data_IF_065273831592
#
_entry.id   IF_065273831592
#
_cell.length_a   1.000
_cell.length_b   1.000
_cell.length_c   1.000
_cell.angle_alpha   90.00
_cell.angle_beta   90.00
_cell.angle_gamma   90.00
#
_symmetry.space_group_name_H-M   'P 1'
#
loop_
_entity.id
_entity.type
_entity.pdbx_description
1 polymer ?
#
# COMPACT_ATOMS: atom_id res chain seq x y z
N UNK A 1 4.78 11.31 -14.43
CA UNK A 1 5.55 11.87 -13.58
C UNK A 1 4.21 12.79 -12.80
N UNK A 2 4.10 13.32 -11.47
CA UNK A 2 2.87 13.53 -11.10
C UNK A 2 3.81 14.98 -10.30
N UNK A 3 3.08 15.97 -10.52
CA UNK A 3 3.48 17.73 -9.81
C UNK A 3 2.79 17.47 -8.35
N UNK A 4 3.48 17.43 -7.18
CA UNK A 4 2.99 17.61 -6.05
C UNK A 4 3.84 18.98 -5.22
N UNK A 5 3.16 19.56 -4.44
CA UNK A 5 3.78 20.82 -3.55
C UNK A 5 4.29 20.01 -2.27
N UNK A 6 5.24 20.48 -2.28
CA UNK A 6 6.31 20.79 -0.58
C UNK A 6 5.53 21.20 0.61
N UNK A 7 5.41 20.05 1.40
CA UNK A 7 4.72 20.50 2.43
C UNK A 7 5.61 21.55 3.44
N UNK A 8 7.17 21.95 3.38
CA UNK A 8 7.52 22.35 4.21
C UNK A 8 8.31 24.06 3.30
N UNK A 9 8.52 24.09 2.26
CA UNK A 9 8.52 25.12 1.60
C UNK A 9 7.69 25.65 0.46
N UNK A 10 6.26 25.08 0.37
CA UNK A 10 5.35 25.18 -0.94
C UNK A 10 5.96 25.17 -2.18
N UNK A 11 7.34 25.00 -2.58
CA UNK A 11 7.69 24.54 -3.98
C UNK A 11 7.08 22.86 -4.82
N UNK A 12 6.50 23.46 -5.91
CA UNK A 12 5.98 22.60 -6.52
C UNK A 12 6.92 21.84 -7.05
N UNK A 13 6.98 20.40 -7.27
CA UNK A 13 8.40 19.50 -7.69
C UNK A 13 7.36 18.01 -8.62
N UNK A 14 8.22 17.61 -9.49
CA UNK A 14 7.79 16.61 -9.85
C UNK A 14 8.66 15.04 -9.49
N UNK A 15 6.91 14.05 -9.28
CA UNK A 15 7.54 12.96 -8.62
C UNK A 15 7.00 11.58 -9.09
N UNK A 16 7.54 10.50 -9.53
CA UNK A 16 6.64 9.15 -9.42
C UNK A 16 5.66 8.76 -8.27
N UNK A 17 6.19 8.84 -6.84
CA UNK A 17 5.39 8.88 -5.87
C UNK A 17 4.30 9.91 -5.38
N UNK A 18 3.40 8.92 -5.25
CA UNK A 18 1.71 9.34 -5.22
C UNK A 18 1.73 9.77 -3.53
N UNK A 19 2.87 9.42 -2.50
CA UNK A 19 3.27 9.51 -1.19
C UNK A 19 4.29 10.67 -0.98
N UNK A 20 5.02 11.18 -2.24
CA UNK A 20 5.76 12.67 -1.75
C UNK A 20 5.30 13.32 -1.47
N UNK A 21 5.69 13.94 -0.08
CA UNK A 21 5.37 15.49 0.53
C UNK A 21 6.77 16.13 0.50
N UNK A 22 7.83 15.68 0.30
CA UNK A 22 8.76 17.19 0.43
C UNK A 22 9.55 16.84 -0.57
N UNK A 23 9.89 18.21 -1.69
CA UNK A 23 10.92 18.30 -2.20
C UNK A 23 12.19 17.76 -2.24
N UNK A 24 13.51 17.62 -2.84
CA UNK A 24 14.37 17.04 -2.64
C UNK A 24 15.35 17.89 -1.55
N UNK A 25 15.35 18.83 -1.70
CA UNK A 25 16.11 20.11 -0.85
C UNK A 25 15.32 20.01 0.55
N UNK A 26 13.93 19.99 0.61
CA UNK A 26 13.40 19.49 2.35
C UNK A 26 13.21 18.57 2.85
N UNK A 27 13.82 17.37 1.96
CA UNK A 27 13.70 15.94 2.56
C UNK A 27 14.47 15.84 3.90
N UNK A 28 15.87 15.84 3.60
CA UNK A 28 16.70 15.78 4.47
C UNK A 28 16.67 16.93 5.67
N UNK A 29 15.93 17.83 5.48
CA UNK A 29 16.15 18.70 6.96
C UNK A 29 14.68 17.74 7.94
N UNK A 30 13.64 17.33 7.06
CA UNK A 30 12.88 16.64 7.89
C UNK A 30 13.22 15.62 8.72
N UNK A 31 14.18 14.55 8.08
CA UNK A 31 15.02 13.54 8.45
C UNK A 31 15.77 14.04 9.32
N UNK A 32 16.24 15.08 9.07
CA UNK A 32 17.34 15.63 10.74
C UNK A 32 16.24 16.11 11.56
N UNK A 33 15.29 16.45 11.44
CA UNK A 33 14.39 16.97 12.90
C UNK A 33 13.99 15.88 13.27
N UNK A 34 13.41 15.10 12.60
CA UNK A 34 12.86 14.07 13.15
C UNK A 34 13.60 12.97 13.67
N UNK A 35 15.06 12.93 13.49
CA UNK A 35 16.18 12.52 14.17
C UNK A 35 16.47 12.86 15.71
N UNK A 36 16.50 14.06 15.39
CA UNK A 36 16.49 15.38 16.73
C UNK A 36 15.82 14.75 17.99
N UNK A 37 14.34 15.06 17.26
CA UNK A 37 13.12 14.38 18.16
C UNK A 37 13.33 13.35 18.66
N UNK A 38 13.41 12.86 17.94
CA UNK A 38 14.04 11.37 18.41
C UNK A 38 14.86 10.83 19.37
N UNK A 39 16.06 11.59 19.43
CA UNK A 39 17.24 11.98 19.82
C UNK A 39 16.71 12.62 21.40
N UNK A 40 16.02 13.55 21.12
CA UNK A 40 15.22 14.16 22.57
C UNK A 40 14.46 13.58 23.26
N UNK A 41 13.60 12.23 22.99
CA UNK A 41 12.89 11.57 23.41
C UNK A 41 13.65 10.42 24.15
N UNK A 42 14.47 9.85 23.53
CA UNK A 42 15.30 8.80 24.53
C UNK A 42 16.27 9.72 26.03
N UNK A 43 16.45 10.99 25.25
CA UNK A 43 17.34 11.65 26.48
C UNK A 43 16.89 12.01 27.57
N UNK A 44 15.07 12.29 27.43
CA UNK A 44 14.11 12.48 28.47
C UNK A 44 13.62 11.09 29.00
N UNK A 45 13.84 10.10 28.87
CA UNK A 45 13.29 9.25 29.21
C UNK A 45 12.04 8.90 28.66
N UNK A 46 11.48 9.80 28.45
CA UNK A 46 9.65 9.18 27.96
C UNK A 46 9.56 8.55 26.55
N UNK A 47 10.52 7.97 26.29
CA UNK A 47 10.78 6.40 24.97
C UNK A 47 10.30 5.74 25.82
N UNK A 48 8.83 4.85 25.50
CA UNK A 48 8.06 3.46 25.90
C UNK A 48 9.27 2.40 25.29
N UNK A 49 9.24 1.71 26.45
CA UNK A 49 10.31 0.90 26.33
C UNK A 49 9.43 -0.26 26.50
N UNK A 50 9.46 -1.53 25.81
CA UNK A 50 9.62 -2.54 25.72
C UNK A 50 9.26 -3.50 26.96
N UNK A 51 8.36 -4.04 27.55
CA UNK A 51 7.90 -4.62 28.82
C UNK A 51 7.61 -3.10 29.89
N UNK A 52 6.94 -1.96 29.25
CA UNK A 52 6.80 -0.79 30.70
C UNK A 52 5.53 -1.03 30.36
N UNK A 53 4.78 -0.36 31.68
CA UNK A 53 3.62 -0.19 32.07
C UNK A 53 3.00 0.88 30.98
N UNK A 54 2.34 1.20 30.95
CA UNK A 54 1.10 2.59 29.89
C UNK A 54 -0.28 2.60 30.50
N UNK A 55 -0.83 3.21 30.39
CA UNK A 55 -2.08 3.61 30.68
C UNK A 55 -2.85 3.97 29.32
N UNK A 56 -3.73 2.86 28.95
CA UNK A 56 -4.88 2.52 27.78
C UNK A 56 -5.74 4.45 27.69
N UNK A 57 -5.44 5.05 26.67
CA UNK A 57 -5.81 6.60 26.19
C UNK A 57 -7.86 6.26 26.09
N UNK A 58 -7.94 4.54 25.79
CA UNK A 58 -9.07 4.65 25.39
C UNK A 58 -10.17 3.64 26.59
N UNK A 59 -9.65 3.24 27.64
CA UNK A 59 -10.46 2.71 28.55
C UNK A 59 -9.28 2.56 29.74
N UNK A 60 -8.40 3.62 30.18
CA UNK A 60 -7.69 4.04 31.28
C UNK A 60 -7.10 3.06 32.23
N UNK A 61 -7.17 1.40 31.68
CA UNK A 61 -6.63 0.39 32.40
C UNK A 61 -5.22 0.50 31.89
N UNK A 62 -4.27 0.13 32.93
CA UNK A 62 -2.80 -0.02 32.92
C UNK A 62 -2.54 -1.06 31.98
N UNK A 63 -1.71 -1.69 31.10
CA UNK A 63 -1.51 -2.45 30.54
C UNK A 63 0.43 -2.75 30.24
N UNK A 64 0.88 -4.04 29.87
CA UNK A 64 2.34 -4.07 29.09
C UNK A 64 2.68 -3.32 27.71
N UNK A 65 3.59 -3.27 27.21
CA UNK A 65 4.09 -2.79 25.95
C UNK A 65 5.17 -3.91 25.95
N UNK A 66 4.08 -4.72 24.46
CA UNK A 66 4.64 -6.11 23.90
C UNK A 66 5.23 -5.65 22.45
N UNK A 67 5.31 -4.40 21.73
CA UNK A 67 5.46 -3.84 20.93
C UNK A 67 5.83 -2.37 20.36
N UNK A 68 6.90 -2.26 20.02
CA UNK A 68 7.15 -0.10 20.75
C UNK A 68 6.49 0.51 19.43
N UNK A 69 5.27 -0.48 18.89
CA UNK A 69 4.00 0.13 18.04
C UNK A 69 2.93 0.41 18.45
N UNK A 70 3.20 -0.26 19.79
CA UNK A 70 2.03 -0.50 20.61
C UNK A 70 1.31 0.62 21.13
N UNK A 71 -0.42 1.69 20.82
CA UNK A 71 -0.40 2.79 21.45
C UNK A 71 -1.45 2.02 22.12
N UNK A 72 -2.01 1.22 23.04
CA UNK A 72 -3.26 0.66 23.06
C UNK A 72 -3.79 -0.60 23.82
N UNK A 73 -3.93 -0.86 24.93
CA UNK A 73 -4.43 -2.29 25.27
C UNK A 73 -5.01 -3.24 24.25
N UNK A 74 -4.88 -4.52 24.45
CA UNK A 74 -5.09 -5.62 23.51
C UNK A 74 -6.29 -5.40 23.00
N UNK A 75 -7.03 -5.28 24.31
CA UNK A 75 -9.00 -5.46 24.33
C UNK A 75 -9.20 -4.02 23.24
N UNK A 76 -8.47 -3.02 23.33
CA UNK A 76 -9.00 -1.75 22.64
C UNK A 76 -8.31 -1.84 21.11
N UNK A 77 -7.17 -2.59 20.98
CA UNK A 77 -6.41 -2.24 19.45
C UNK A 77 -7.96 -3.03 18.45
N UNK A 78 -8.76 -3.71 18.43
CA UNK A 78 -9.44 -3.88 17.35
C UNK A 78 -10.55 -3.04 17.40
N UNK A 79 -11.11 -2.15 17.96
CA UNK A 79 -11.85 -1.16 17.98
C UNK A 79 -11.05 0.03 17.52
N UNK A 80 -10.14 0.09 16.92
CA UNK A 80 -9.11 1.25 16.09
C UNK A 80 -8.41 0.69 14.93
N UNK A 81 -9.11 -0.35 14.09
CA UNK A 81 -8.76 -0.84 13.25
C UNK A 81 -9.15 -0.11 12.10
N UNK A 82 -8.05 0.48 11.06
CA UNK A 82 -8.48 1.51 9.96
C UNK A 82 -9.60 0.98 9.44
N UNK A 83 -10.90 1.20 9.18
CA UNK A 83 -11.42 1.00 7.77
C UNK A 83 -10.47 1.07 5.92
N UNK A 84 -10.12 -0.48 5.82
CA UNK A 84 -9.71 -0.37 4.48
C UNK A 84 -10.15 0.38 3.65
N UNK A 85 -9.70 1.84 2.93
CA UNK A 85 -10.42 2.51 1.90
C UNK A 85 -10.86 1.35 1.09
N UNK A 86 -11.85 1.65 0.19
CA UNK A 86 -12.69 0.68 -0.89
C UNK A 86 -11.37 0.60 -1.82
N UNK A 87 -11.41 -0.14 -2.73
CA UNK A 87 -10.49 -0.79 -3.47
C UNK A 87 -10.88 0.66 -4.71
N UNK A 88 -9.87 1.32 -5.19
CA UNK A 88 -10.42 2.15 -6.32
C UNK A 88 -11.37 1.51 -7.35
N UNK A 89 -12.88 1.78 -7.10
CA UNK A 89 -13.88 0.97 -7.61
C UNK A 89 -13.93 2.08 -9.29
N UNK A 90 -13.77 3.32 -9.10
CA UNK A 90 -14.33 4.18 -10.36
C UNK A 90 -13.20 3.86 -11.21
N UNK A 91 -11.81 3.81 -10.78
CA UNK A 91 -10.88 3.81 -12.09
C UNK A 91 -11.12 2.37 -12.77
N UNK A 92 -11.45 1.36 -12.18
CA UNK A 92 -11.48 0.25 -12.56
C UNK A 92 -12.79 0.41 -13.53
N UNK A 93 -13.77 0.88 -13.41
CA UNK A 93 -15.32 0.67 -13.87
C UNK A 93 -15.03 2.06 -15.14
N UNK A 94 -13.95 2.88 -15.11
CA UNK A 94 -13.48 3.21 -16.31
C UNK A 94 -13.33 3.31 -17.14
N UNK A 95 -11.62 2.16 -17.13
CA UNK A 95 -11.02 2.02 -17.75
C UNK A 95 -11.16 0.64 -18.40
N UNK A 96 -11.70 -0.63 -17.86
CA UNK A 96 -11.83 -1.71 -17.94
C UNK A 96 -13.42 -2.11 -18.05
N UNK A 97 -13.46 -3.21 -18.64
CA UNK A 97 -14.64 -3.93 -18.67
C UNK A 97 -14.35 -5.46 -18.24
N UNK A 98 -15.35 -6.07 -17.68
CA UNK A 98 -15.51 -7.08 -17.40
C UNK A 98 -15.54 -8.40 -18.49
N UNK A 99 -15.00 -9.13 -18.85
CA UNK A 99 -15.38 -10.48 -19.25
C UNK A 99 -15.04 -11.94 -18.63
N UNK A 100 -16.08 -12.44 -18.21
CA UNK A 100 -15.95 -14.07 -17.57
C UNK A 100 -16.10 -15.14 -18.62
N UNK A 101 -15.27 -16.14 -18.47
CA UNK A 101 -15.06 -17.02 -19.33
C UNK A 101 -15.16 -18.19 -18.02
N UNK A 102 -15.99 -19.44 -18.47
CA UNK A 102 -15.68 -20.49 -18.07
C UNK A 102 -15.15 -21.13 -18.03
N UNK A 103 -14.55 -22.29 -17.97
CA UNK A 103 -13.36 -22.94 -18.68
C UNK A 103 -13.86 -24.37 -17.67
N UNK A 104 -13.59 -25.87 -18.88
CA UNK A 104 -13.93 -27.03 -18.13
C UNK A 104 -13.18 -27.23 -17.13
N UNK A 105 -13.72 -27.91 -16.28
CA UNK A 105 -13.16 -28.65 -15.33
C UNK A 105 -11.42 -28.90 -15.41
N UNK A 106 -10.12 -28.52 -14.61
CA UNK A 106 -9.22 -28.91 -14.94
C UNK A 106 -8.08 -28.74 -15.78
N UNK A 107 -9.02 -27.77 -16.67
CA UNK A 107 -8.63 -27.43 -17.86
C UNK A 107 -7.62 -25.95 -17.35
N UNK A 108 -8.06 -24.72 -16.19
CA UNK A 108 -7.79 -23.75 -15.55
C UNK A 108 -6.17 -24.14 -15.24
N UNK A 109 -5.92 -25.07 -14.61
CA UNK A 109 -4.32 -25.21 -14.73
C UNK A 109 -3.63 -25.33 -15.51
N UNK A 110 -4.01 -26.34 -16.56
CA UNK A 110 -3.51 -26.02 -17.97
C UNK A 110 -2.93 -25.04 -18.61
N UNK A 111 -4.33 -23.98 -18.47
CA UNK A 111 -4.05 -23.03 -19.23
C UNK A 111 -2.99 -21.77 -18.75
N UNK A 112 -3.31 -22.42 -17.27
CA UNK A 112 -1.69 -21.13 -16.38
C UNK A 112 -0.46 -21.98 -16.72
N UNK A 113 -0.31 -23.13 -16.96
CA UNK A 113 0.66 -23.60 -17.34
C UNK A 113 1.62 -23.12 -18.55
N UNK A 114 0.70 -23.28 -19.43
CA UNK A 114 0.92 -22.65 -20.54
C UNK A 114 1.25 -21.06 -20.91
N UNK A 115 0.14 -20.52 -20.54
CA UNK A 115 0.73 -18.70 -20.02
C UNK A 115 2.06 -18.62 -19.38
N UNK A 116 2.09 -19.65 -18.44
CA UNK A 116 3.59 -19.56 -17.61
C UNK A 116 4.68 -19.68 -18.84
N UNK A 117 4.41 -20.79 -19.71
CA UNK A 117 5.43 -21.47 -20.39
C UNK A 117 5.69 -20.67 -21.55
N UNK A 118 4.77 -19.57 -21.88
CA UNK A 118 5.05 -18.54 -22.99
C UNK A 118 5.31 -17.29 -21.87
N UNK A 119 5.73 -17.06 -21.03
CA UNK A 119 6.09 -15.72 -20.07
C UNK A 119 4.91 -15.07 -20.02
N UNK A 120 3.44 -15.40 -20.00
CA UNK A 120 2.61 -14.69 -20.39
C UNK A 120 1.59 -14.39 -19.05
N UNK A 121 1.07 -14.14 -18.58
CA UNK A 121 -0.28 -13.75 -18.02
C UNK A 121 -1.63 -14.26 -18.54
N UNK A 122 -2.42 -14.95 -17.93
CA UNK A 122 -3.51 -16.24 -18.67
C UNK A 122 -4.16 -15.13 -19.48
N UNK A 123 -4.52 -13.49 -19.02
CA UNK A 123 -4.82 -12.26 -19.29
C UNK A 123 -4.50 -12.11 -20.67
N UNK A 124 -2.96 -11.60 -20.73
CA UNK A 124 -2.24 -11.24 -21.88
C UNK A 124 -2.22 -12.20 -23.33
N UNK A 125 -2.15 -14.07 -22.50
CA UNK A 125 -2.74 -14.82 -23.38
C UNK A 125 -3.91 -14.92 -24.40
N UNK A 126 -5.16 -14.66 -23.44
CA UNK A 126 -5.91 -14.23 -24.00
C UNK A 126 -6.38 -13.18 -25.20
N UNK A 127 -5.86 -12.06 -24.58
CA UNK A 127 -5.87 -10.57 -25.30
C UNK A 127 -4.83 -11.33 -26.38
N UNK A 128 -3.79 -11.63 -26.98
CA UNK A 128 -2.84 -12.43 -27.78
C UNK A 128 -4.08 -12.98 -29.23
N UNK A 129 -4.06 -14.04 -28.18
CA UNK A 129 -4.90 -15.19 -29.12
C UNK A 129 -6.14 -14.53 -29.68
N UNK A 130 -6.82 -13.78 -28.95
CA UNK A 130 -7.62 -13.22 -29.61
C UNK A 130 -7.48 -12.29 -31.19
N UNK A 131 -6.32 -11.30 -30.93
CA UNK A 131 -5.61 -10.43 -31.82
C UNK A 131 -5.32 -11.07 -33.18
N UNK A 132 -4.92 -12.13 -32.77
CA UNK A 132 -3.76 -13.35 -33.66
C UNK A 132 -5.26 -14.14 -34.80
N UNK A 133 -6.74 -14.41 -34.09
CA UNK A 133 -7.40 -14.79 -34.42
C UNK A 133 -7.92 -13.80 -35.02
N UNK A 134 -8.30 -13.19 -35.10
CA UNK A 134 -9.20 -11.62 -35.88
C UNK A 134 -8.14 -11.42 -37.15
N UNK A 135 -6.95 -11.31 -36.67
CA UNK A 135 -6.10 -10.86 -37.75
C UNK A 135 -6.12 -11.78 -38.76
N UNK A 136 -6.31 -13.37 -38.99
CA UNK A 136 -6.34 -14.50 -39.35
C UNK A 136 -7.57 -14.47 -40.14
N UNK A 137 -8.88 -13.88 -39.69
CA UNK A 137 -9.99 -13.49 -40.12
C UNK A 137 -10.42 -12.51 -40.56
N UNK A 138 -9.84 -11.19 -40.48
CA UNK A 138 -10.56 -10.33 -41.18
C UNK A 138 -9.85 -10.52 -42.72
N UNK A 139 -11.02 -10.61 -43.53
CA UNK A 139 -10.99 -10.48 -44.92
C UNK A 139 -11.05 -9.11 -45.35
#
# INVERSE_FOLDING_TARGET
MITRKCEMCGMEFQTTSNRAKYCIYCRDKVQVQRNRAYSEKKKSGTSVKIGSEQVCPICGKTYNVTSGSQKYCTECTPKQKRKKAPPNTEYLKGHYDYIRVNVPKGEREKIKAYAESQCMSVNKLFLTALKEYQKNHET
#
